data_IF_671735533217
#
_entry.id   IF_671735533217
#
_cell.length_a   1.000
_cell.length_b   1.000
_cell.length_c   1.000
_cell.angle_alpha   90.00
_cell.angle_beta   90.00
_cell.angle_gamma   90.00
#
_symmetry.space_group_name_H-M   'P 1'
#
loop_
_entity.id
_entity.type
_entity.pdbx_description
1 polymer ?
#
# COMPACT_ATOMS: atom_id res chain seq x y z
N UNK A 1 -4.42 8.55 10.99
CA UNK A 1 -4.47 7.63 12.09
C UNK A 1 -5.27 6.84 11.69
N UNK A 2 -4.85 4.99 11.80
CA UNK A 2 -5.66 4.02 11.66
C UNK A 2 -6.81 3.71 12.85
N UNK A 3 -8.06 3.29 12.56
CA UNK A 3 -8.91 3.01 13.39
C UNK A 3 -9.86 1.72 12.81
N UNK A 4 -9.70 1.16 13.86
CA UNK A 4 -10.40 -0.21 13.62
C UNK A 4 -11.56 -0.60 14.96
N UNK A 5 -12.76 -0.57 14.31
CA UNK A 5 -14.09 -1.09 15.39
C UNK A 5 -13.81 -2.17 15.82
N UNK A 6 -13.70 -3.20 16.62
CA UNK A 6 -13.82 -4.21 16.77
C UNK A 6 -15.80 -4.53 17.19
N UNK A 7 -16.05 -5.41 17.12
CA UNK A 7 -17.59 -5.81 16.93
C UNK A 7 -18.21 -6.88 17.74
N UNK A 8 -19.26 -6.82 19.09
CA UNK A 8 -19.26 -7.81 20.13
C UNK A 8 -19.52 -9.04 19.35
N UNK A 9 -18.76 -10.13 20.00
CA UNK A 9 -18.64 -11.54 19.30
C UNK A 9 -17.58 -11.71 18.53
N UNK A 10 -16.56 -10.75 17.99
CA UNK A 10 -15.31 -10.78 17.30
C UNK A 10 -14.27 -11.49 18.44
N UNK A 11 -13.07 -12.42 17.92
CA UNK A 11 -12.35 -13.09 18.67
C UNK A 11 -11.18 -12.15 18.13
N UNK A 12 -10.48 -11.61 19.33
CA UNK A 12 -9.33 -10.41 19.06
C UNK A 12 -8.74 -10.87 17.67
N UNK A 13 -8.00 -11.99 17.67
CA UNK A 13 -6.77 -11.95 16.83
C UNK A 13 -7.57 -11.41 15.17
N UNK A 14 -8.85 -11.74 14.50
CA UNK A 14 -9.28 -11.91 13.86
C UNK A 14 -9.48 -9.72 13.37
N UNK A 15 -9.58 -9.04 14.67
CA UNK A 15 -9.63 -7.55 14.72
C UNK A 15 -8.02 -7.30 14.52
N UNK A 16 -7.10 -7.90 15.19
CA UNK A 16 -6.17 -7.87 14.99
C UNK A 16 -4.99 -7.91 13.60
N UNK A 17 -5.61 -8.93 12.79
CA UNK A 17 -5.87 -9.38 11.15
C UNK A 17 -6.22 -8.24 10.34
N UNK A 18 -7.23 -7.54 10.91
CA UNK A 18 -7.66 -6.31 9.93
C UNK A 18 -6.52 -4.95 10.03
N UNK A 19 -6.35 -5.41 11.64
CA UNK A 19 -5.18 -4.22 11.68
C UNK A 19 -4.25 -4.13 11.35
N UNK A 20 -3.57 -5.42 10.64
CA UNK A 20 -2.05 -5.44 10.30
C UNK A 20 -2.69 -5.34 8.79
N UNK A 21 -3.28 -5.35 8.25
CA UNK A 21 -3.45 -5.74 6.50
C UNK A 21 -4.20 -4.04 6.39
N UNK A 22 -4.84 -3.32 7.37
CA UNK A 22 -5.24 -1.78 7.00
C UNK A 22 -4.09 -0.99 7.28
N UNK A 23 -3.11 -1.55 8.33
CA UNK A 23 -1.73 -0.74 8.01
C UNK A 23 -0.86 -1.03 6.88
N UNK A 24 -0.90 -2.10 6.83
CA UNK A 24 0.05 -2.58 5.40
C UNK A 24 -0.25 -1.52 4.05
N UNK A 25 -1.91 -1.54 4.01
CA UNK A 25 -2.57 -0.99 3.13
C UNK A 25 -2.07 0.49 2.87
N UNK A 26 -2.28 0.87 4.30
CA UNK A 26 -2.12 2.58 4.46
C UNK A 26 -0.98 3.18 4.22
N UNK A 27 -0.10 2.05 3.67
CA UNK A 27 1.34 2.65 3.00
C UNK A 27 2.48 3.47 3.77
N UNK A 28 2.11 3.71 5.23
CA UNK A 28 2.71 4.75 6.38
C UNK A 28 3.91 3.54 6.45
N UNK A 29 4.01 2.54 6.58
CA UNK A 29 5.87 2.02 6.50
C UNK A 29 6.40 2.88 4.97
N UNK A 30 5.87 2.97 4.05
CA UNK A 30 6.55 3.49 2.34
C UNK A 30 6.71 4.79 2.92
N UNK A 31 6.06 5.82 3.19
CA UNK A 31 5.78 7.00 3.34
C UNK A 31 7.18 7.39 4.45
N UNK A 32 7.12 6.41 5.47
CA UNK A 32 8.31 6.18 6.47
C UNK A 32 9.62 6.20 5.67
N UNK A 33 9.74 5.26 5.37
CA UNK A 33 10.91 4.84 4.22
C UNK A 33 11.16 6.15 3.05
N UNK A 34 10.45 7.07 2.83
CA UNK A 34 10.58 7.86 1.80
C UNK A 34 10.90 8.83 2.71
N UNK A 35 10.69 9.47 3.81
CA UNK A 35 10.44 10.62 4.79
C UNK A 35 11.83 10.69 5.18
N UNK A 36 12.53 9.07 5.21
CA UNK A 36 14.25 9.19 6.50
C UNK A 36 15.29 10.10 5.78
N UNK A 37 15.29 10.30 4.17
CA UNK A 37 16.06 10.68 3.43
C UNK A 37 15.72 11.92 2.64
N UNK A 38 16.42 12.95 2.49
CA UNK A 38 16.05 14.34 1.43
C UNK A 38 16.13 12.89 0.17
N UNK A 39 15.41 13.24 -0.83
CA UNK A 39 15.20 12.83 -2.51
C UNK A 39 15.02 13.92 -3.42
N UNK A 40 16.58 13.89 -4.18
CA UNK A 40 16.01 14.92 -5.34
C UNK A 40 14.69 15.21 -6.19
N UNK A 41 14.45 16.07 -6.29
CA UNK A 41 13.30 16.34 -7.41
C UNK A 41 12.78 15.52 -8.25
N UNK A 42 13.84 15.23 -9.34
CA UNK A 42 14.55 14.40 -10.59
C UNK A 42 14.20 12.37 -10.04
N UNK A 43 14.25 12.63 -8.85
CA UNK A 43 14.71 10.88 -8.46
C UNK A 43 13.10 10.56 -7.67
N UNK A 44 12.65 11.30 -7.16
CA UNK A 44 10.88 11.60 -6.94
C UNK A 44 10.61 11.08 -8.23
N UNK A 45 10.78 12.21 -9.29
CA UNK A 45 9.56 11.82 -10.48
C UNK A 45 9.84 10.64 -11.32
N UNK A 46 11.26 10.50 -11.38
CA UNK A 46 11.82 8.91 -12.02
C UNK A 46 10.77 7.71 -11.47
N UNK A 47 10.93 7.72 -9.80
CA UNK A 47 10.33 6.87 -9.22
C UNK A 47 8.75 7.06 -9.12
N UNK A 48 8.12 7.76 -9.09
CA UNK A 48 6.69 7.61 -9.88
C UNK A 48 6.26 7.50 -11.25
N UNK A 49 7.58 7.65 -12.05
CA UNK A 49 7.30 7.10 -13.11
C UNK A 49 7.32 5.90 -13.66
N UNK A 50 8.72 5.30 -13.00
CA UNK A 50 8.56 3.76 -12.81
C UNK A 50 7.50 3.14 -12.16
N UNK A 51 6.54 3.59 -11.16
CA UNK A 51 5.70 2.89 -10.37
C UNK A 51 4.67 3.16 -11.11
N UNK A 52 4.22 3.86 -12.31
CA UNK A 52 2.39 3.98 -12.78
C UNK A 52 3.28 3.13 -13.91
N UNK A 53 4.31 2.79 -14.49
CA UNK A 53 4.28 1.68 -15.65
C UNK A 53 4.20 0.56 -15.19
N UNK A 54 4.84 0.22 -13.72
CA UNK A 54 4.73 -0.84 -13.52
C UNK A 54 2.96 -1.41 -12.81
N UNK A 55 2.47 -0.52 -12.65
CA UNK A 55 0.64 -0.53 -11.97
C UNK A 55 0.26 -0.92 -13.36
N UNK A 56 0.18 -0.07 -14.47
CA UNK A 56 -0.20 0.05 -15.46
C UNK A 56 0.11 -1.74 -16.34
N UNK A 57 0.98 -2.10 -16.32
CA UNK A 57 1.47 -3.50 -17.22
C UNK A 57 0.80 -4.16 -15.57
N UNK A 58 0.96 -4.43 -14.20
CA UNK A 58 -0.22 -5.43 -13.88
C UNK A 58 -1.60 -4.86 -14.44
N UNK A 59 -2.02 -4.16 -14.39
CA UNK A 59 -3.09 -4.32 -14.79
C UNK A 59 -3.99 -4.86 -16.45
N UNK A 60 -2.82 -4.30 -17.56
CA UNK A 60 -2.67 -4.92 -18.90
C UNK A 60 -2.43 -6.27 -18.09
N UNK A 61 -1.71 -7.25 -17.62
CA UNK A 61 -1.61 -8.73 -17.17
C UNK A 61 -2.54 -8.98 -16.59
N UNK A 62 -3.31 -8.54 -15.56
CA UNK A 62 -4.48 -9.03 -15.54
C UNK A 62 -6.09 -9.00 -16.44
N UNK A 63 -5.95 -7.86 -17.53
CA UNK A 63 -6.50 -7.91 -18.49
C UNK A 63 -6.67 -9.32 -19.60
N UNK A 64 -5.62 -9.22 -19.61
CA UNK A 64 -4.98 -10.29 -20.94
C UNK A 64 -5.29 -11.79 -20.23
N UNK A 65 -5.32 -12.03 -19.16
CA UNK A 65 -5.87 -13.11 -18.11
C UNK A 65 -7.10 -13.64 -17.86
N UNK A 66 -7.66 -12.47 -18.14
CA UNK A 66 -9.37 -12.54 -18.41
C UNK A 66 -9.84 -13.25 -20.02
N UNK A 67 -9.01 -13.57 -20.37
CA UNK A 67 -9.85 -14.69 -21.79
C UNK A 67 -9.11 -16.27 -22.05
#
# INVERSE_FOLDING_TARGET
MIHIKVRDGEHFEKALKRFTKTFEKSGVLAELRLRERYEKPTWVNRRERIQATRKQQKIQRMQNRGF
#
